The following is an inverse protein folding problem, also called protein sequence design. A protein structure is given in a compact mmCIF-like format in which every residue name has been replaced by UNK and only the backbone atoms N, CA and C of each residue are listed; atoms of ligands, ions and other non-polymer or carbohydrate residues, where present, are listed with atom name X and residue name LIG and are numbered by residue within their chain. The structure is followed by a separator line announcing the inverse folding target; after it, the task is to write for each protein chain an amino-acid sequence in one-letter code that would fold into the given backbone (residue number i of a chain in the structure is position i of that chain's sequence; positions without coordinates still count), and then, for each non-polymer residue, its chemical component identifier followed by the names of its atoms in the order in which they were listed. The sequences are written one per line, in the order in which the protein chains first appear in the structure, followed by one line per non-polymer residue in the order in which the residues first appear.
data_IF_556179844784
#
_entry.id   IF_556179844784
#
_cell.length_a   1.000
_cell.length_b   1.000
_cell.length_c   1.000
_cell.angle_alpha   90.00
_cell.angle_beta   90.00
_cell.angle_gamma   90.00
#
_symmetry.space_group_name_H-M   'P 1'
#
loop_
_entity.id
_entity.type
_entity.pdbx_description
1 polymer ?
#
# COMPACT_ATOMS: atom_id res chain seq x y z
N UNK A 1 -12.45 -6.73 7.41
CA UNK A 1 -11.51 -6.83 7.42
C UNK A 1 -10.98 -7.60 8.32
N UNK A 2 -9.63 -8.57 8.59
CA UNK A 2 -9.30 -9.26 9.47
C UNK A 2 -8.79 -8.37 10.35
N UNK A 3 -8.42 -8.51 11.66
CA UNK A 3 -7.65 -8.67 13.24
C UNK A 3 -6.32 -7.79 12.49
N UNK A 4 -5.56 -8.16 11.33
CA UNK A 4 -4.65 -8.49 11.28
C UNK A 4 -4.17 -7.01 10.84
N UNK A 5 -4.93 -5.97 10.11
CA UNK A 5 -4.82 -5.29 9.35
C UNK A 5 -5.19 -3.46 10.54
N UNK A 6 -5.36 -3.74 11.85
CA UNK A 6 -5.13 -3.30 13.08
C UNK A 6 -3.93 -3.17 13.60
N UNK A 7 -3.03 -4.22 13.37
CA UNK A 7 -1.75 -4.01 13.89
C UNK A 7 -0.35 -3.38 13.87
N UNK A 8 -0.70 -2.97 12.55
CA UNK A 8 0.32 -1.42 11.85
C UNK A 8 0.16 -0.23 12.62
N UNK A 9 -1.01 -0.02 13.46
CA UNK A 9 -1.19 1.27 14.05
C UNK A 9 0.23 1.65 15.57
N UNK A 10 0.65 0.09 15.92
CA UNK A 10 1.73 0.06 17.07
C UNK A 10 3.04 0.68 16.96
N UNK A 11 2.89 0.76 15.65
CA UNK A 11 4.38 1.63 15.34
C UNK A 11 4.08 2.43 13.68
N UNK A 12 3.16 3.45 13.61
CA UNK A 12 2.64 4.23 12.47
C UNK A 12 3.64 5.65 11.42
N UNK A 13 4.16 5.96 13.40
CA UNK A 13 5.47 6.82 12.60
C UNK A 13 6.60 6.00 12.26
N UNK A 14 7.08 4.97 12.64
CA UNK A 14 8.11 4.14 12.11
C UNK A 14 7.70 4.01 10.42
N UNK A 15 6.70 3.01 10.74
CA UNK A 15 5.96 2.82 9.03
C UNK A 15 6.24 3.91 8.06
N UNK A 16 5.89 5.09 8.62
CA UNK A 16 5.22 6.42 7.54
C UNK A 16 6.93 7.04 7.45
N UNK A 17 8.36 7.04 8.15
CA UNK A 17 8.93 7.40 7.98
C UNK A 17 10.12 6.10 7.16
N UNK A 18 9.90 5.26 7.39
CA UNK A 18 10.37 4.17 6.44
C UNK A 18 10.22 3.03 5.28
N UNK A 19 8.90 3.16 5.21
CA UNK A 19 8.14 2.88 4.16
C UNK A 19 8.24 3.38 2.56
N UNK A 20 8.70 3.10 1.43
CA UNK A 20 8.64 3.82 0.14
C UNK A 20 7.57 4.33 -0.18
N UNK A 21 7.23 5.51 -1.07
CA UNK A 21 6.75 6.38 -1.48
C UNK A 21 6.49 5.19 -2.84
N UNK A 22 6.08 6.03 -3.70
CA UNK A 22 5.54 5.61 -5.03
C UNK A 22 6.16 6.72 -6.12
N UNK A 23 5.99 6.23 -7.09
CA UNK A 23 6.68 7.00 -8.56
C UNK A 23 5.68 8.62 -8.81
N UNK A 24 6.28 9.52 -8.66
CA UNK A 24 5.61 10.69 -8.65
C UNK A 24 4.87 10.70 -9.88
N UNK A 25 5.33 9.93 -11.37
CA UNK A 25 4.86 9.48 -12.40
C UNK A 25 3.48 8.89 -12.39
N UNK A 26 2.74 8.40 -11.30
CA UNK A 26 2.01 7.96 -11.21
C UNK A 26 0.57 8.96 -10.83
N UNK A 27 1.03 9.16 -9.76
CA UNK A 27 0.25 10.70 -9.39
C UNK A 27 0.12 11.72 -9.90
N UNK A 28 0.94 11.94 -11.26
CA UNK A 28 0.87 12.99 -12.51
C UNK A 28 -0.17 12.30 -13.29
N UNK A 29 -0.01 10.83 -13.66
CA UNK A 29 -1.00 10.62 -14.74
C UNK A 29 -2.37 10.62 -14.14
N UNK A 30 -2.37 10.53 -13.10
CA UNK A 30 -3.71 10.40 -12.61
C UNK A 30 -4.37 11.67 -12.18
N UNK A 31 -3.54 13.13 -11.67
CA UNK A 31 -3.70 14.10 -11.74
C UNK A 31 -3.96 14.79 -13.55
N UNK A 32 -3.49 14.61 -14.27
CA UNK A 32 -3.64 15.18 -16.04
C UNK A 32 -5.10 14.16 -16.24
N UNK A 33 -5.34 13.10 -15.70
CA UNK A 33 -6.75 12.41 -16.07
C UNK A 33 -8.06 13.02 -15.24
N UNK A 34 -7.84 13.59 -14.30
CA UNK A 34 -8.71 13.77 -13.63
C UNK A 34 -9.36 14.94 -13.37
N UNK A 35 -10.23 15.55 -13.25
CA UNK A 35 -10.89 17.40 -13.66
C UNK A 35 -10.01 17.89 -12.44
N UNK A 36 -9.62 19.24 -12.67
CA UNK A 36 -8.68 19.95 -11.47
C UNK A 36 -10.02 19.74 -10.36
N UNK A 37 -9.26 19.95 -9.52
CA UNK A 37 -10.15 19.77 -7.56
C UNK A 37 -10.68 18.25 -7.49
N UNK A 38 -10.67 17.29 -8.25
CA UNK A 38 -11.43 16.43 -7.91
C UNK A 38 -11.34 15.63 -6.62
N UNK A 39 -12.65 14.79 -6.27
CA UNK A 39 -12.66 14.07 -4.83
C UNK A 39 -12.39 12.92 -5.19
N UNK A 40 -11.11 12.58 -4.51
CA UNK A 40 -10.76 11.13 -4.48
C UNK A 40 -11.09 10.29 -3.27
N UNK A 41 -11.76 9.26 -3.30
CA UNK A 41 -11.49 8.25 -2.09
C UNK A 41 -10.38 7.47 -1.78
N UNK A 42 -9.72 7.65 -1.09
CA UNK A 42 -9.05 6.49 -0.83
C UNK A 42 -9.26 5.17 0.31
N UNK A 43 -9.10 4.02 -0.21
CA UNK A 43 -9.41 2.80 1.08
C UNK A 43 -8.28 2.47 1.22
N UNK A 44 -8.32 2.21 2.71
CA UNK A 44 -6.67 1.97 3.43
C UNK A 44 -5.43 2.74 2.98
N UNK A 45 -5.92 4.13 3.92
CA UNK A 45 -5.17 5.08 3.13
C UNK A 45 -3.45 5.15 4.21
N UNK A 46 -3.66 4.21 5.44
CA UNK A 46 -2.52 4.29 6.38
C UNK A 46 -1.99 5.45 6.80
N UNK A 47 -1.33 5.92 7.09
CA UNK A 47 -0.54 6.83 7.51
C UNK A 47 -0.46 7.71 6.28
N UNK A 48 -1.01 7.78 5.49
CA UNK A 48 -1.03 8.90 4.44
C UNK A 48 -0.38 9.27 3.26
N UNK A 49 0.80 8.23 2.95
CA UNK A 49 1.60 8.25 1.92
C UNK A 49 1.18 8.49 0.44
N UNK A 50 0.12 7.76 0.23
CA UNK A 50 -0.43 8.33 -1.04
C UNK A 50 -1.48 9.32 -0.68
N UNK A 51 -2.11 9.44 0.28
CA UNK A 51 -2.54 10.55 0.18
C UNK A 51 -2.14 12.15 -0.09
N UNK A 52 -1.02 12.05 0.52
CA UNK A 52 -0.23 13.60 0.56
C UNK A 52 0.38 13.63 -0.65
N UNK A 53 0.55 12.36 -1.73
CA UNK A 53 0.58 12.80 -3.12
C UNK A 53 -0.62 13.05 -4.38
N UNK A 54 -1.51 12.81 -3.38
CA UNK A 54 -2.92 13.32 -3.77
C UNK A 54 -2.93 14.49 -3.99
N UNK A 55 -3.44 14.77 -2.69
CA UNK A 55 -3.41 16.17 -2.26
C UNK A 55 -2.09 17.19 -2.56
N UNK A 56 -0.84 17.31 -2.55
CA UNK A 56 0.18 17.72 -3.11
C UNK A 56 -0.12 18.21 -5.21
N UNK A 57 -0.76 17.39 -5.85
CA UNK A 57 -1.18 17.93 -7.21
C UNK A 57 -2.72 17.97 -7.22
N UNK A 58 -3.53 18.76 -6.11
CA UNK A 58 -4.57 19.72 -5.80
C UNK A 58 -6.44 18.87 -5.92
N UNK A 59 -5.74 17.76 -6.01
CA UNK A 59 -7.40 16.69 -5.48
C UNK A 59 -7.31 16.56 -4.35
N UNK A 60 -8.66 16.58 -3.99
CA UNK A 60 -9.57 16.67 -2.84
C UNK A 60 -9.49 15.18 -2.24
N UNK A 61 -9.11 14.76 -1.05
CA UNK A 61 -9.22 13.36 -0.24
C UNK A 61 -10.08 13.04 0.50
N UNK A 62 -10.87 11.97 0.73
CA UNK A 62 -11.48 11.52 1.56
C UNK A 62 -10.84 10.01 1.82
N UNK A 63 -10.12 10.37 2.98
CA UNK A 63 -9.39 8.86 3.31
C UNK A 63 -10.36 7.87 4.43
N UNK A 64 -10.21 6.47 4.29
CA UNK A 64 -10.53 5.44 4.65
C UNK A 64 -9.83 4.66 5.42
N UNK A 65 -9.42 4.62 6.79
CA UNK A 65 -8.73 3.85 7.25
C UNK A 65 -8.93 3.21 8.95
N UNK A 66 -9.27 2.26 9.05
CA UNK A 66 -9.46 1.37 10.05
C UNK A 66 -8.82 2.00 11.04
N UNK A 67 -7.38 1.50 11.09
CA UNK A 67 -6.53 1.96 12.31
C UNK A 67 -6.76 2.94 12.60
N UNK A 68 -6.88 3.28 14.24
CA UNK A 68 -6.84 4.56 14.78
C UNK A 68 -5.58 5.34 14.97
N UNK A 69 -4.42 4.73 14.95
CA UNK A 69 -3.13 5.31 15.13
C UNK A 69 -2.56 5.88 13.45
N UNK A 70 -3.07 4.72 12.65
CA UNK A 70 -2.92 5.31 11.13
C UNK A 70 -3.31 6.55 10.62
N UNK A 71 -4.83 6.21 11.02
CA UNK A 71 -5.49 7.55 10.89
C UNK A 71 -4.98 8.94 11.48
N UNK A 72 -4.34 8.47 12.60
CA UNK A 72 -4.21 10.19 13.67
C UNK A 72 -2.94 10.36 12.92
N UNK A 73 -2.25 9.57 12.52
CA UNK A 73 -0.61 9.79 11.71
C UNK A 73 -0.85 10.74 11.09
N UNK A 74 -1.65 10.04 9.95
CA UNK A 74 -2.28 10.66 8.40
C UNK A 74 -2.69 12.03 8.91
N UNK A 75 -3.98 12.15 10.05
CA UNK A 75 -4.56 13.53 10.09
C UNK A 75 -3.86 14.47 10.64
N UNK A 76 -2.35 14.32 11.36
CA UNK A 76 -1.18 15.02 12.15
C UNK A 76 -0.16 15.35 11.05
N UNK A 77 0.24 14.32 9.56
CA UNK A 77 1.39 14.73 9.04
C UNK A 77 0.87 14.94 7.28
N UNK A 78 -0.72 15.69 7.20
CA UNK A 78 -1.04 15.63 6.30
C UNK A 78 -2.11 17.15 6.24
N UNK A 79 -1.70 18.22 5.41
CA UNK A 79 -2.02 19.34 5.14
C UNK A 79 -2.89 19.37 3.53
N UNK A 80 -3.95 19.85 3.39
CA UNK A 80 -4.49 19.88 2.38
C UNK A 80 -6.31 19.44 2.49
N UNK A 81 -7.20 19.82 1.58
CA UNK A 81 -8.29 18.99 1.58
C UNK A 81 -8.59 17.54 1.87
N UNK A 82 -8.20 17.49 3.48
CA UNK A 82 -8.17 15.67 3.71
C UNK A 82 -9.87 16.00 4.80
N UNK A 83 -10.15 14.79 4.18
CA UNK A 83 -11.21 14.22 5.38
C UNK A 83 -11.03 12.70 5.73
N UNK A 84 -10.98 12.34 6.79
CA UNK A 84 -10.46 11.12 7.25
C UNK A 84 -11.44 10.04 7.87
N UNK A 85 -11.89 9.43 7.76
CA UNK A 85 -13.13 8.76 8.45
C UNK A 85 -12.52 7.32 8.90
N UNK A 86 -12.36 7.54 10.06
CA UNK A 86 -12.10 5.96 11.02
C UNK A 86 -13.27 4.83 10.80
N UNK A 87 -12.70 3.84 9.91
CA UNK A 87 -13.83 2.80 9.36
C UNK A 87 -13.76 1.94 8.74
N UNK A 88 -13.30 0.33 8.60
CA UNK A 88 -13.81 -0.22 7.26
C UNK A 88 -14.34 0.02 6.04
N UNK A 89 -13.48 -0.65 5.59
CA UNK A 89 -14.45 -0.39 3.87
C UNK A 89 -15.85 -0.64 3.92
N UNK A 90 -16.04 -2.06 4.34
CA UNK A 90 -17.22 -2.94 4.40
C UNK A 90 -18.27 -1.91 5.00
N UNK A 91 -17.68 -1.39 6.42
CA UNK A 91 -18.40 -0.19 7.18
C UNK A 91 -19.10 0.89 6.54
N UNK A 92 -18.08 1.11 6.07
CA UNK A 92 -18.40 2.68 4.96
C UNK A 92 -19.42 2.93 3.89
N UNK A 93 -20.19 4.24 4.38
CA UNK A 93 -21.66 4.56 3.53
C UNK A 93 -21.51 5.50 3.15
N UNK A 94 -20.77 5.63 2.07
CA UNK A 94 -20.26 7.19 1.26
C UNK A 94 -21.81 7.61 0.28
N UNK A 95 -22.12 8.44 -0.71
CA UNK A 95 -23.08 8.54 -1.40
C UNK A 95 -23.04 7.57 -2.46
N UNK A 96 -23.91 7.61 -3.42
CA UNK A 96 -23.57 6.88 -4.71
C UNK A 96 -22.96 8.32 -5.19
N UNK A 97 -22.07 7.46 -6.37
CA UNK A 97 -21.56 8.46 -7.30
C UNK A 97 -21.11 10.26 -7.00
N UNK A 98 -20.22 9.96 -5.91
CA UNK A 98 -20.05 10.83 -5.47
C UNK A 98 -18.48 11.56 -5.46
N UNK A 99 -17.56 10.24 -6.23
CA UNK A 99 -16.13 10.26 -6.24
C UNK A 99 -15.64 10.43 -7.62
N UNK A 100 -14.37 11.06 -7.93
CA UNK A 100 -14.14 11.37 -9.33
C UNK A 100 -13.44 9.99 -9.71
N UNK A 101 -12.34 9.57 -8.86
CA UNK A 101 -11.67 8.42 -8.45
C UNK A 101 -12.08 7.77 -7.26
N UNK A 102 -11.53 6.46 -7.14
CA UNK A 102 -11.42 5.68 -6.17
C UNK A 102 -10.19 4.93 -5.86
N UNK A 103 -9.34 4.91 -4.99
CA UNK A 103 -8.05 4.38 -5.33
C UNK A 103 -7.98 3.99 -4.12
N UNK A 104 -6.96 2.97 -4.20
CA UNK A 104 -6.25 1.92 -3.04
C UNK A 104 -4.66 1.22 -3.35
N UNK A 105 -3.85 1.43 -2.33
CA UNK A 105 -2.46 1.41 -2.38
C UNK A 105 -2.15 0.30 -1.22
N UNK A 106 -1.70 -0.81 -1.64
CA UNK A 106 -1.09 -1.49 -0.29
C UNK A 106 -1.90 -2.36 0.28
N UNK A 107 -3.15 -1.97 0.21
CA UNK A 107 -4.61 -2.22 0.79
C UNK A 107 -5.53 -3.24 0.33
N UNK A 108 -6.03 -3.00 -1.14
CA UNK A 108 -6.71 -3.58 -1.67
C UNK A 108 -7.13 -5.39 -1.78
N UNK A 109 -5.48 -6.15 -1.03
CA UNK A 109 -5.82 -7.52 -0.73
C UNK A 109 -6.35 -8.01 0.42
N UNK A 110 -7.14 -6.92 1.21
CA UNK A 110 -7.70 -7.28 2.54
C UNK A 110 -9.12 -7.18 2.11
N UNK A 111 -9.55 -6.51 0.75
CA UNK A 111 -11.34 -6.57 1.11
C UNK A 111 -11.78 -8.42 -0.29
N UNK A 112 -12.73 -7.98 0.24
CA UNK A 112 -13.81 -9.44 -0.71
C UNK A 112 -13.83 -9.29 -1.85
N UNK A 113 -12.95 -9.73 -3.06
CA UNK A 113 -12.88 -10.02 -4.68
C UNK A 113 -14.32 -9.07 -5.03
N UNK A 114 -15.24 -9.86 -6.16
CA UNK A 114 -16.19 -9.07 -6.54
C UNK A 114 -17.14 -7.95 -5.73
N UNK A 115 -16.83 -8.34 -4.80
CA UNK A 115 -18.57 -7.21 -3.67
C UNK A 115 -17.56 -6.02 -3.77
N UNK A 116 -16.34 -5.92 -3.76
CA UNK A 116 -15.68 -4.60 -3.04
C UNK A 116 -15.53 -3.93 -4.39
N UNK A 117 -15.47 -4.48 -5.30
CA UNK A 117 -15.26 -3.51 -7.18
C UNK A 117 -17.02 -3.01 -7.07
N UNK A 118 -17.83 -4.38 -6.42
CA UNK A 118 -19.46 -3.72 -6.83
C UNK A 118 -19.81 -2.32 -5.94
N UNK A 119 -19.19 -2.25 -4.89
CA UNK A 119 -19.00 -0.91 -3.77
C UNK A 119 -18.32 0.41 -4.62
N UNK A 120 -17.20 -0.07 -5.23
CA UNK A 120 -16.53 1.26 -5.54
C UNK A 120 -17.02 1.83 -6.86
N UNK A 121 -17.60 0.76 -8.45
CA UNK A 121 -18.06 1.15 -9.03
C UNK A 121 -19.76 2.08 -8.68
N UNK A 122 -20.53 1.46 -7.35
CA UNK A 122 -21.31 2.04 -6.45
C UNK A 122 -21.16 3.76 -6.24
N UNK A 123 -19.76 3.99 -5.66
CA UNK A 123 -19.27 5.43 -5.28
C UNK A 123 -18.36 6.27 -6.71
N UNK A 124 -18.39 5.65 -7.47
CA UNK A 124 -17.57 6.41 -8.38
C UNK A 124 -19.01 7.18 -9.36
N UNK A 125 -18.73 8.64 -9.88
CA UNK A 125 -19.54 8.91 -11.04
C UNK A 125 -19.41 8.31 -12.35
N UNK A 126 -20.51 9.15 -13.31
CA UNK A 126 -20.26 8.01 -14.65
C UNK A 126 -18.33 8.73 -15.00
N UNK A 127 -17.79 7.54 -15.81
CA UNK A 127 -16.71 8.07 -16.61
C UNK A 127 -15.39 7.97 -14.95
N UNK A 128 -15.78 7.70 -13.79
CA UNK A 128 -14.95 7.91 -12.99
C UNK A 128 -14.03 6.68 -12.83
N UNK A 129 -12.70 6.63 -11.87
CA UNK A 129 -12.04 6.44 -12.42
C UNK A 129 -11.58 5.40 -10.88
N UNK A 130 -11.22 3.86 -10.91
CA UNK A 130 -10.45 3.18 -10.27
C UNK A 130 -9.22 2.69 -10.51
N UNK A 131 -8.22 3.02 -9.51
CA UNK A 131 -7.34 2.30 -9.33
C UNK A 131 -6.60 1.74 -8.18
N UNK A 132 -5.92 0.69 -7.98
CA UNK A 132 -5.08 -0.26 -6.94
C UNK A 132 -3.61 -0.94 -7.50
N UNK A 133 -2.59 -0.54 -6.92
CA UNK A 133 -1.59 -0.66 -6.88
C UNK A 133 -0.56 -1.23 -5.78
N UNK A 134 0.48 -1.75 -5.94
CA UNK A 134 1.38 -2.27 -4.83
C UNK A 134 2.74 -2.28 -5.06
N UNK A 135 3.35 -1.25 -4.50
CA UNK A 135 5.22 -1.25 -4.61
C UNK A 135 5.45 -3.07 -3.71
N UNK A 136 6.07 -3.91 -5.15
CA UNK A 136 6.90 -5.10 -4.96
C UNK A 136 8.67 -4.89 -4.77
N UNK A 137 8.83 -5.20 -3.21
CA UNK A 137 10.39 -4.82 -3.09
C UNK A 137 11.20 -6.11 -3.41
N UNK A 138 12.74 -5.91 -4.07
CA UNK A 138 13.43 -6.72 -3.78
C UNK A 138 14.69 -6.48 -3.27
N UNK A 139 15.39 -6.88 -2.84
CA UNK A 139 16.54 -6.36 -2.57
C UNK A 139 18.00 -6.88 -3.33
N UNK A 140 18.42 -5.94 -4.12
CA UNK A 140 19.05 -6.02 -5.34
C UNK A 140 20.36 -6.96 -5.10
N UNK A 141 21.06 -7.19 -3.89
CA UNK A 141 22.01 -7.84 -3.95
C UNK A 141 21.55 -9.28 -3.81
N UNK A 142 21.86 -10.25 -4.18
CA UNK A 142 21.29 -11.58 -4.45
C UNK A 142 22.00 -12.44 -2.91
N UNK A 143 23.54 -11.81 -2.85
CA UNK A 143 24.01 -12.83 -1.78
C UNK A 143 23.90 -12.20 -0.35
N UNK A 144 23.55 -10.81 -0.43
CA UNK A 144 23.23 -10.08 1.14
C UNK A 144 21.31 -11.20 1.21
N UNK A 145 20.21 -10.58 -0.28
CA UNK A 145 19.47 -10.95 0.31
C UNK A 145 18.70 -12.30 0.42
N UNK A 146 19.94 -13.81 0.11
CA UNK A 146 20.02 -14.84 1.22
C UNK A 146 20.36 -14.98 2.39
N UNK A 147 21.57 -14.40 2.61
CA UNK A 147 21.75 -14.18 4.01
C UNK A 147 20.87 -13.90 4.92
N UNK A 148 20.27 -12.64 4.56
CA UNK A 148 18.86 -11.77 5.53
C UNK A 148 17.85 -12.76 5.28
N UNK A 149 17.21 -13.20 4.30
CA UNK A 149 16.56 -14.54 4.86
C UNK A 149 16.47 -15.61 5.47
N UNK A 150 17.96 -16.07 5.41
CA UNK A 150 18.51 -17.32 6.37
C UNK A 150 18.21 -16.90 7.82
N UNK A 151 17.79 -15.53 8.34
CA UNK A 151 18.13 -15.15 9.50
C UNK A 151 16.19 -15.66 9.88
N UNK A 152 15.17 -15.61 9.39
CA UNK A 152 14.14 -15.73 9.33
C UNK A 152 14.38 -17.31 9.18
N UNK A 153 14.53 -18.45 8.48
CA UNK A 153 14.72 -19.55 8.26
C UNK A 153 15.52 -20.11 9.41
N UNK A 154 16.61 -19.41 10.15
CA UNK A 154 16.93 -20.22 11.74
C UNK A 154 15.84 -19.84 12.64
N UNK A 155 15.30 -18.52 12.41
CA UNK A 155 14.22 -19.17 13.63
C UNK A 155 13.00 -19.23 13.35
N UNK A 156 12.54 -20.25 12.80
CA UNK A 156 11.61 -20.76 11.87
C UNK A 156 10.67 -20.19 12.13
N UNK A 157 10.89 -18.97 11.43
CA UNK A 157 9.68 -17.51 10.87
C UNK A 157 8.85 -17.13 9.45
N UNK A 158 8.06 -16.57 9.17
CA UNK A 158 7.19 -17.15 7.76
C UNK A 158 8.45 -16.22 7.14
N UNK A 159 9.15 -16.17 5.75
CA UNK A 159 9.83 -15.19 5.18
C UNK A 159 9.14 -13.92 4.68
N UNK A 160 9.57 -12.59 5.21
CA UNK A 160 8.69 -11.60 4.34
C UNK A 160 8.82 -11.55 3.03
N UNK A 161 7.66 -10.60 2.22
CA UNK A 161 7.37 -11.02 0.87
C UNK A 161 8.36 -10.32 -0.12
N UNK A 162 9.41 -9.58 0.53
CA UNK A 162 10.49 -8.55 0.49
C UNK A 162 11.81 -9.95 -0.03
N UNK A 163 11.78 -11.03 0.44
CA UNK A 163 12.69 -11.92 0.10
C UNK A 163 11.96 -13.26 -0.38
N UNK A 164 10.55 -13.43 -0.42
CA UNK A 164 10.14 -13.99 -1.62
C UNK A 164 9.76 -13.20 -3.06
N UNK A 165 10.21 -14.12 -4.18
CA UNK A 165 9.70 -13.61 -5.37
C UNK A 165 7.62 -14.01 -5.36
N UNK A 166 7.05 -12.72 -4.94
CA UNK A 166 5.70 -13.08 -4.53
C UNK A 166 5.37 -13.61 -5.61
N UNK A 167 3.67 -13.91 -5.54
CA UNK A 167 2.65 -14.80 -6.06
C UNK A 167 1.70 -13.60 -6.45
N UNK A 168 2.29 -12.12 -5.59
CA UNK A 168 1.39 -11.15 -5.76
C UNK A 168 0.78 -10.57 -7.26
N UNK A 169 1.48 -11.34 -8.65
CA UNK A 169 1.23 -11.72 -9.59
C UNK A 169 -0.55 -12.03 -9.72
N UNK A 170 -0.72 -13.31 -8.80
CA UNK A 170 -2.08 -13.39 -9.00
C UNK A 170 -3.18 -12.56 -8.83
N UNK A 171 -2.94 -11.81 -7.25
CA UNK A 171 -3.67 -11.09 -6.87
C UNK A 171 -3.77 -10.14 -7.33
N UNK A 172 -2.92 -9.26 -8.35
CA UNK A 172 -3.15 -8.16 -9.42
C UNK A 172 -3.68 -8.50 -10.53
N UNK A 173 -3.45 -9.94 -11.25
CA UNK A 173 -3.80 -10.24 -12.65
C UNK A 173 -5.44 -11.17 -11.91
N UNK A 174 -5.81 -11.02 -10.88
CA UNK A 174 -7.31 -11.39 -10.66
C UNK A 174 -7.93 -9.99 -10.32
N UNK A 175 -7.53 -8.76 -10.05
CA UNK A 175 -7.90 -7.76 -9.94
C UNK A 175 -8.17 -7.68 -11.58
N UNK A 176 -7.00 -7.61 -12.36
CA UNK A 176 -7.45 -7.14 -13.70
C UNK A 176 -8.37 -7.87 -14.30
N UNK A 177 -8.41 -9.08 -14.46
CA UNK A 177 -9.20 -10.24 -14.64
C UNK A 177 -10.92 -9.84 -14.19
N UNK A 178 -11.28 -9.20 -12.84
CA UNK A 178 -12.47 -9.42 -12.28
C UNK A 178 -13.08 -7.59 -12.90
N UNK A 179 -11.88 -6.92 -13.15
CA UNK A 179 -12.04 -5.65 -13.75
C UNK A 179 -13.01 -5.74 -15.35
N UNK A 180 -12.08 -6.36 -15.59
CA UNK A 180 -12.28 -6.96 -17.63
C UNK A 180 -13.69 -7.61 -17.58
N UNK A 181 -13.87 -8.69 -16.39
CA UNK A 181 -14.60 -9.44 -17.12
C UNK A 181 -15.93 -9.38 -16.60
N UNK A 182 -16.38 -8.68 -15.18
CA UNK A 182 -17.67 -9.18 -14.29
C UNK A 182 -18.02 -7.96 -13.90
N UNK A 183 -17.60 -6.80 -14.16
CA UNK A 183 -17.96 -5.39 -13.29
C UNK A 183 -18.37 -4.19 -14.67
N UNK A 184 -18.29 -4.13 -16.06
CA UNK A 184 -18.10 -3.77 -17.24
C UNK A 184 -17.44 -1.90 -16.47
N UNK A 185 -16.00 -1.77 -16.45
CA UNK A 185 -15.27 -1.29 -16.76
C UNK A 185 -15.15 -1.16 -18.04
N UNK A 186 -14.88 0.30 -18.71
CA UNK A 186 -14.48 0.13 -20.26
C UNK A 186 -13.68 0.10 -20.44
N UNK A 187 -12.64 0.57 -20.02
CA UNK A 187 -11.20 0.23 -20.04
C UNK A 187 -10.08 0.35 -19.05
N UNK A 188 -9.41 -1.21 -18.69
CA UNK A 188 -8.57 -1.42 -18.06
C UNK A 188 -7.15 -1.25 -18.35
N UNK A 189 -6.30 -0.92 -17.64
CA UNK A 189 -4.54 -0.42 -18.24
C UNK A 189 -3.75 -1.14 -16.68
N UNK A 190 -2.93 -2.16 -17.16
CA UNK A 190 -1.96 -2.09 -15.87
C UNK A 190 -0.89 -0.86 -15.89
N UNK A 191 -0.80 -0.86 -14.44
CA UNK A 191 0.14 -0.09 -14.05
C UNK A 191 1.95 -0.43 -13.71
N UNK A 192 2.73 -0.01 -14.20
CA UNK A 192 4.11 -0.36 -14.06
C UNK A 192 4.86 0.41 -13.92
N UNK A 193 6.04 0.63 -12.70
CA UNK A 193 6.90 1.94 -12.84
C UNK A 193 7.91 0.76 -11.57
N UNK A 194 9.10 1.53 -12.17
CA UNK A 194 9.98 1.20 -11.31
C UNK A 194 10.94 1.95 -10.65
N UNK A 195 11.46 1.79 -9.10
CA UNK A 195 11.67 3.05 -8.52
C UNK A 195 13.04 2.33 -7.58
N UNK A 196 13.89 2.35 -7.33
CA UNK A 196 14.79 2.12 -6.28
C UNK A 196 15.11 2.88 -5.14
N UNK A 197 15.77 2.33 -3.74
CA UNK A 197 15.65 2.99 -2.10
C UNK A 197 16.52 2.34 -2.08
N UNK A 198 17.51 3.49 -1.51
CA UNK A 198 18.60 2.68 -0.50
C UNK A 198 18.27 2.91 0.63
N UNK A 199 18.75 1.83 1.51
CA UNK A 199 18.68 1.75 2.85
C UNK A 199 20.01 1.86 3.20
N UNK A 200 19.84 2.28 4.59
CA UNK A 200 20.75 2.24 5.68
C UNK A 200 20.51 1.00 6.79
N UNK A 201 21.42 0.52 7.50
CA UNK A 201 21.23 -0.88 8.27
C UNK A 201 19.79 -0.39 8.98
N UNK A 202 20.17 0.48 9.72
CA UNK A 202 19.13 0.67 10.65
C UNK A 202 17.76 0.70 10.39
N UNK A 203 17.44 1.63 9.17
CA UNK A 203 16.37 2.11 8.55
C UNK A 203 15.70 0.62 7.51
N UNK A 204 16.41 -0.25 7.58
CA UNK A 204 16.15 -1.38 6.28
C UNK A 204 15.33 -2.03 8.03
N UNK A 205 16.33 -1.92 8.93
CA UNK A 205 15.58 -2.82 10.14
C UNK A 205 14.34 -2.63 10.42
N UNK A 206 14.24 -0.90 10.85
CA UNK A 206 12.95 -0.41 10.78
C UNK A 206 11.81 -0.81 9.83
N UNK A 207 12.16 -0.38 8.54
CA UNK A 207 11.26 -1.51 7.50
C UNK A 207 10.95 -2.76 8.00
N UNK A 208 11.35 -3.74 8.59
CA UNK A 208 11.50 -4.68 8.39
C UNK A 208 10.59 -5.28 9.74
N UNK A 209 10.23 -3.98 10.75
CA UNK A 209 9.70 -4.11 12.07
C UNK A 209 8.49 -3.78 11.79
N UNK A 210 8.18 -3.54 10.67
CA UNK A 210 6.73 -2.84 9.76
C UNK A 210 6.19 -4.18 9.02
N UNK A 211 6.70 -4.79 8.54
CA UNK A 211 6.29 -6.16 7.80
C UNK A 211 5.41 -6.93 9.04
N UNK A 212 4.18 -7.27 7.98
CA UNK A 212 2.99 -8.03 8.52
C UNK A 212 3.87 -9.44 9.23
N UNK A 213 4.66 -10.06 8.33
CA UNK A 213 4.94 -11.52 8.97
C UNK A 213 6.32 -10.87 9.93
N UNK A 214 6.56 -9.85 10.51
CA UNK A 214 7.21 -9.57 11.54
C UNK A 214 6.47 -8.87 12.63
N UNK A 215 5.64 -8.22 12.21
CA UNK A 215 4.54 -7.70 13.21
C UNK A 215 3.59 -8.54 14.42
N UNK A 216 3.39 -9.95 13.71
CA UNK A 216 2.22 -11.05 14.14
C UNK A 216 3.70 -11.45 15.02
N UNK A 217 4.74 -11.51 14.97
CA UNK A 217 5.68 -12.46 16.02
C UNK A 217 5.51 -11.71 17.52
N UNK A 218 5.65 -13.06 18.75
CA UNK A 218 5.58 -12.51 20.05
C UNK A 218 7.18 -11.40 20.02
N UNK A 219 6.88 -10.67 21.13
CA UNK A 219 8.31 -9.43 21.66
C UNK A 219 9.97 -10.39 21.84
N UNK A 220 9.82 -11.09 21.81
CA UNK A 220 10.67 -11.50 22.48
C UNK A 220 11.67 -12.26 20.96
N UNK A 221 10.49 -13.10 19.93
CA UNK A 221 10.65 -13.52 18.49
C UNK A 221 11.29 -12.66 17.86
N UNK A 222 10.48 -11.24 18.02
CA UNK A 222 10.62 -10.23 16.82
C UNK A 222 11.94 -9.40 17.50
N UNK A 223 12.28 -9.47 18.28
CA UNK A 223 13.44 -8.71 18.98
C UNK A 223 14.66 -9.18 18.40
N UNK A 224 14.58 -11.20 18.63
CA UNK A 224 15.48 -11.78 18.29
C UNK A 224 15.88 -11.66 16.76
N UNK A 225 14.49 -11.61 15.83
CA UNK A 225 15.09 -11.47 14.41
C UNK A 225 15.29 -10.20 14.21
N UNK A 226 14.75 -8.65 14.59
CA UNK A 226 15.66 -7.97 14.14
C UNK A 226 16.79 -7.75 14.62
N UNK A 227 17.47 -8.13 15.96
CA UNK A 227 19.03 -8.15 16.04
C UNK A 227 19.95 -8.38 15.04
N UNK A 228 19.00 -10.25 14.96
CA UNK A 228 20.07 -10.43 14.20
C UNK A 228 19.82 -10.11 12.43
N UNK A 229 19.31 -9.51 12.02
CA UNK A 229 18.90 -8.83 10.89
C UNK A 229 19.96 -7.87 10.92
N UNK A 230 20.34 -6.73 11.84
CA UNK A 230 21.02 -5.97 12.54
C UNK A 230 22.33 -6.29 12.30
N UNK A 231 23.05 -7.33 12.91
CA UNK A 231 24.17 -8.03 13.00
C UNK A 231 24.63 -8.61 11.30
N UNK A 232 23.50 -9.00 10.47
CA UNK A 232 24.04 -9.70 9.11
C UNK A 232 23.92 -8.34 8.58
N UNK A 233 23.76 -7.25 8.45
CA UNK A 233 24.02 -5.89 8.26
C UNK A 233 25.22 -5.06 8.27
N UNK A 234 25.14 -5.20 9.23
CA UNK A 234 26.37 -4.38 10.03
C UNK A 234 25.97 -3.08 9.66
N UNK A 235 27.41 -2.48 9.00
CA UNK A 235 27.00 -0.98 8.40
C UNK A 235 26.64 -0.68 6.89
N UNK A 236 26.34 -2.39 5.99
CA UNK A 236 26.20 -1.90 4.80
C UNK A 236 24.67 -1.37 4.53
N UNK A 237 24.71 -0.37 3.72
CA UNK A 237 23.90 0.66 2.72
C UNK A 237 23.52 -1.01 1.82
N UNK A 238 22.43 -1.07 1.94
CA UNK A 238 21.68 -1.69 0.46
C UNK A 238 20.17 -1.15 -0.42
N UNK A 239 20.30 -1.53 -1.34
CA UNK A 239 19.47 -0.93 -2.36
C UNK A 239 17.87 -2.08 -2.48
N UNK A 240 16.72 -1.69 -2.57
CA UNK A 240 15.93 -2.16 -2.49
C UNK A 240 14.89 -1.82 -3.58
N UNK A 241 15.06 -2.31 -4.96
CA UNK A 241 14.48 -2.58 -6.30
C UNK A 241 12.65 -2.31 -5.64
N UNK A 242 11.84 -1.61 -6.55
CA UNK A 242 10.36 -1.28 -5.86
C UNK A 242 10.05 -1.58 -7.39
N UNK A 243 9.15 -2.48 -7.80
CA UNK A 243 7.85 -2.73 -8.86
C UNK A 243 6.92 -1.99 -8.76
N UNK A 244 6.27 -1.02 -8.29
CA UNK A 244 5.06 -0.39 -8.57
C UNK A 244 3.93 -1.33 -9.72
N UNK A 245 3.38 -1.86 -9.13
CA UNK A 245 2.12 -3.35 -10.21
C UNK A 245 0.48 -2.68 -9.81
N UNK A 246 -0.09 -2.54 -10.77
CA UNK A 246 -1.28 -2.33 -10.10
C UNK A 246 -2.35 -2.28 -11.90
N UNK A 247 -3.72 -1.89 -11.34
CA UNK A 247 -4.37 -1.56 -12.69
C UNK A 247 -5.03 -0.13 -12.29
N UNK A 248 -5.37 0.94 -13.41
CA UNK A 248 -5.97 1.49 -13.82
C UNK A 248 -7.62 1.05 -14.49
N UNK A 249 -9.07 1.46 -14.02
CA UNK A 249 -10.22 1.38 -14.84
C UNK A 249 -10.80 2.59 -14.76
N UNK A 250 -11.69 2.71 -15.48
CA UNK A 250 -13.04 3.98 -16.29
C UNK A 250 -13.74 3.17 -16.32
N UNK A 251 -14.94 3.76 -15.12
CA UNK A 251 -16.43 3.15 -15.03
C UNK A 251 -17.07 3.33 -16.35
N UNK A 252 -17.89 2.89 -16.68
CA UNK A 252 -19.11 3.23 -17.81
C UNK A 252 -20.22 3.47 -17.30
#
# INVERSE_FOLDING_TARGET
MTSFGRQFGLNAATYDNVRPGYPDELFDMLADILPTGATVLEIGAGTGIATRELLGRGLRVLAVEPDDEMARQLSRQTVGDLEVVITDFESYRGARRSFDAVVSTQAWHWFAGAWALRCVKRLLRHDGIFAAWWNIGTVTDDRLARELAAVFQETNHRLPVLFRRPDLNETIDELGRLLHEDLGFSRVEPLRYLSSVQYEPWKFVALMSTMSEVLVLESDDRERVLGRLSDRLGDQVLEVEYMTLGHLAFRC
#
